data_IF_572220047983
#
_entry.id   IF_572220047983
#
_cell.length_a   1.000
_cell.length_b   1.000
_cell.length_c   1.000
_cell.angle_alpha   90.00
_cell.angle_beta   90.00
_cell.angle_gamma   90.00
#
_symmetry.space_group_name_H-M   'P 1'
#
loop_
_entity.id
_entity.type
_entity.pdbx_description
1 polymer ?
#
# COMPACT_ATOMS: atom_id res chain seq x y z
N UNK A 1 -14.21 1.34 19.16
CA UNK A 1 -14.41 1.80 20.45
C UNK A 1 -16.09 0.45 20.23
N UNK A 2 -16.20 -0.84 21.08
CA UNK A 2 -17.30 -1.34 21.37
C UNK A 2 -18.76 -1.04 21.43
N UNK A 3 -19.62 -0.96 20.76
CA UNK A 3 -20.75 -0.57 21.13
C UNK A 3 -21.72 -1.74 20.51
N UNK A 4 -23.35 -2.04 21.06
CA UNK A 4 -24.16 -2.37 20.91
C UNK A 4 -24.43 -2.53 19.17
N UNK A 5 -24.50 -3.94 18.55
CA UNK A 5 -24.58 -4.05 17.17
C UNK A 5 -25.91 -2.98 16.93
N UNK A 6 -26.96 -3.71 17.66
CA UNK A 6 -28.15 -2.60 17.70
C UNK A 6 -28.28 -1.34 17.54
N UNK A 7 -27.19 -0.71 18.29
CA UNK A 7 -26.99 0.56 18.23
C UNK A 7 -26.35 1.14 16.49
N UNK A 8 -25.03 0.53 16.35
CA UNK A 8 -24.17 0.68 15.80
C UNK A 8 -25.41 0.85 14.15
N UNK A 9 -26.40 -0.36 14.09
CA UNK A 9 -26.98 -0.44 12.81
C UNK A 9 -27.90 0.93 12.98
N UNK A 10 -28.33 1.21 13.72
CA UNK A 10 -29.54 2.27 13.77
C UNK A 10 -28.59 3.50 13.99
N UNK A 11 -27.69 3.76 13.96
CA UNK A 11 -26.62 4.71 14.05
C UNK A 11 -26.11 5.26 12.35
N UNK A 12 -25.58 3.99 11.70
CA UNK A 12 -25.51 4.05 10.30
C UNK A 12 -26.64 4.34 9.56
N UNK A 13 -27.95 3.51 9.44
CA UNK A 13 -28.84 3.88 9.37
C UNK A 13 -29.59 5.48 9.36
N UNK A 14 -29.41 5.73 10.52
CA UNK A 14 -29.85 7.20 10.93
C UNK A 14 -28.93 8.27 10.19
N UNK A 15 -27.67 8.11 9.78
CA UNK A 15 -26.91 9.07 9.00
C UNK A 15 -25.98 9.66 10.19
N UNK A 16 -25.98 9.04 11.75
CA UNK A 16 -24.77 9.71 12.51
C UNK A 16 -23.52 9.54 12.23
N UNK A 17 -23.07 8.72 11.46
CA UNK A 17 -21.50 8.65 10.89
C UNK A 17 -21.69 9.41 9.34
N UNK A 18 -21.99 10.72 9.35
CA UNK A 18 -22.18 11.14 7.57
C UNK A 18 -20.59 11.82 7.74
N UNK A 19 -20.48 12.69 9.04
CA UNK A 19 -19.43 13.89 8.54
C UNK A 19 -18.39 12.86 8.72
N UNK A 20 -18.16 11.76 9.67
CA UNK A 20 -16.89 10.98 9.69
C UNK A 20 -16.76 9.89 8.76
N UNK A 21 -17.58 9.67 7.92
CA UNK A 21 -17.50 8.71 6.44
C UNK A 21 -17.55 9.90 5.50
N UNK A 22 -17.79 11.12 5.42
CA UNK A 22 -17.13 11.98 4.40
C UNK A 22 -15.93 12.10 4.31
N UNK A 23 -15.32 12.33 5.70
CA UNK A 23 -14.07 12.61 5.95
C UNK A 23 -12.90 11.84 5.52
N UNK A 24 -13.35 10.77 6.09
CA UNK A 24 -12.83 9.32 5.94
C UNK A 24 -13.08 8.77 4.45
N UNK A 25 -13.97 9.02 3.36
CA UNK A 25 -13.60 8.40 1.86
C UNK A 25 -13.36 9.45 1.17
N UNK A 26 -13.34 11.13 1.70
CA UNK A 26 -12.97 12.38 1.32
C UNK A 26 -14.17 12.21 -0.42
N UNK A 27 -15.64 12.30 0.19
CA UNK A 27 -16.78 11.95 -0.53
C UNK A 27 -17.62 13.04 0.27
N UNK A 28 -18.53 13.32 -1.17
CA UNK A 28 -19.24 14.32 -0.43
C UNK A 28 -20.42 13.77 0.53
N UNK A 29 -21.19 14.57 1.15
CA UNK A 29 -22.28 13.80 2.01
C UNK A 29 -23.50 12.77 1.75
N UNK A 30 -23.84 13.42 0.42
CA UNK A 30 -25.06 12.49 0.17
C UNK A 30 -24.20 11.18 -0.72
N UNK A 31 -23.12 11.09 -0.58
CA UNK A 31 -22.56 9.79 -0.95
C UNK A 31 -22.40 8.82 -0.01
N UNK A 32 -22.36 9.23 1.62
CA UNK A 32 -21.99 8.47 2.73
C UNK A 32 -22.87 7.32 2.65
N UNK A 33 -24.15 7.54 2.38
CA UNK A 33 -24.89 6.24 2.66
C UNK A 33 -24.63 4.78 2.53
N UNK A 34 -23.50 4.79 0.70
CA UNK A 34 -23.30 3.64 0.79
C UNK A 34 -22.35 3.03 1.40
N UNK A 35 -21.17 3.65 1.89
CA UNK A 35 -19.67 3.54 3.04
C UNK A 35 -20.94 2.66 4.18
N UNK A 36 -21.80 3.90 4.43
CA UNK A 36 -22.83 3.34 5.84
C UNK A 36 -23.40 1.64 6.04
N UNK A 37 -23.94 1.69 4.19
CA UNK A 37 -24.64 -0.05 4.10
C UNK A 37 -23.08 -0.73 4.22
N UNK A 38 -21.74 -0.08 3.78
CA UNK A 38 -20.96 -1.39 3.61
C UNK A 38 -20.65 -1.81 5.08
N UNK A 39 -20.41 -0.94 6.15
CA UNK A 39 -20.44 -1.17 7.77
C UNK A 39 -21.47 -1.90 7.90
N UNK A 40 -22.76 -1.37 7.69
CA UNK A 40 -23.64 -2.37 8.10
C UNK A 40 -23.87 -3.88 7.60
N UNK A 41 -23.60 -4.30 6.13
CA UNK A 41 -23.46 -5.50 5.90
C UNK A 41 -21.97 -6.41 6.53
N UNK A 42 -21.08 -5.54 7.02
CA UNK A 42 -19.77 -6.53 8.02
C UNK A 42 -20.36 -6.58 9.08
N UNK A 43 -21.52 -6.14 9.80
CA UNK A 43 -22.09 -6.79 11.05
C UNK A 43 -22.38 -7.74 10.54
N UNK A 44 -23.58 -7.68 9.82
CA UNK A 44 -24.44 -8.89 8.88
C UNK A 44 -23.51 -10.18 8.69
N UNK A 45 -23.03 -9.75 8.30
CA UNK A 45 -21.66 -10.81 8.02
C UNK A 45 -21.26 -11.23 8.93
N UNK A 46 -20.13 -10.56 10.43
CA UNK A 46 -20.51 -10.95 11.79
C UNK A 46 -21.18 -12.18 12.41
N UNK A 47 -22.63 -11.14 12.19
CA UNK A 47 -23.62 -12.13 13.02
C UNK A 47 -23.97 -13.55 12.45
N UNK A 48 -24.07 -13.44 10.83
CA UNK A 48 -24.06 -14.60 10.05
C UNK A 48 -23.09 -15.61 10.62
N UNK A 49 -21.67 -15.42 10.71
CA UNK A 49 -20.58 -16.35 10.39
C UNK A 49 -20.26 -16.91 11.50
N UNK A 50 -20.50 -16.11 12.72
CA UNK A 50 -20.05 -16.65 14.45
C UNK A 50 -21.41 -16.69 14.88
N UNK A 51 -22.77 -15.91 14.90
CA UNK A 51 -23.42 -15.59 15.45
C UNK A 51 -24.14 -14.40 15.97
N UNK A 52 -24.94 -14.24 17.04
CA UNK A 52 -25.77 -13.17 17.53
C UNK A 52 -24.23 -12.53 18.38
N UNK A 53 -23.91 -10.88 18.04
CA UNK A 53 -23.22 -10.51 19.20
C UNK A 53 -23.67 -9.59 19.85
N UNK A 54 -23.46 -8.90 21.40
CA UNK A 54 -24.27 -8.15 22.27
C UNK A 54 -23.57 -6.74 21.05
N UNK A 55 -21.93 -6.66 21.44
CA UNK A 55 -21.15 -5.75 21.30
C UNK A 55 -20.72 -5.84 19.89
N UNK A 56 -20.30 -4.61 19.46
CA UNK A 56 -18.80 -4.89 18.12
C UNK A 56 -18.17 -3.53 18.27
N UNK A 57 -16.62 -3.91 17.55
CA UNK A 57 -16.40 -2.52 16.60
C UNK A 57 -16.41 -2.44 15.53
N UNK A 58 -16.41 -1.19 14.82
CA UNK A 58 -15.72 -1.31 13.43
C UNK A 58 -14.67 -0.45 13.03
N UNK A 59 -14.07 -1.34 12.04
CA UNK A 59 -12.51 -0.62 11.66
C UNK A 59 -12.24 -0.45 10.20
N UNK A 60 -11.52 0.15 9.90
CA UNK A 60 -11.33 0.55 8.78
C UNK A 60 -9.40 -0.11 8.40
N UNK A 61 -8.90 -0.04 7.11
CA UNK A 61 -7.62 0.22 6.63
C UNK A 61 -7.71 0.07 5.26
N UNK A 62 -6.82 1.78 4.92
CA UNK A 62 -6.97 1.84 3.33
C UNK A 62 -6.02 0.96 2.45
N UNK A 63 -6.04 1.04 1.48
CA UNK A 63 -5.11 0.76 0.44
C UNK A 63 -4.22 1.96 0.34
N UNK A 64 -2.84 2.03 -0.48
CA UNK A 64 -2.09 2.72 -0.79
C UNK A 64 -1.51 3.12 -2.53
N UNK A 65 -1.24 4.20 -2.42
CA UNK A 65 -0.81 4.75 -3.70
C UNK A 65 1.38 5.10 -3.63
N UNK A 66 1.77 4.58 -4.23
CA UNK A 66 3.44 5.09 -4.47
C UNK A 66 3.48 6.28 -5.35
N UNK A 67 3.85 7.24 -4.82
CA UNK A 67 3.74 8.45 -5.68
C UNK A 67 5.12 8.84 -6.10
N UNK A 68 6.11 8.31 -5.59
CA UNK A 68 7.55 8.40 -5.91
C UNK A 68 8.34 7.43 -4.93
N UNK A 69 10.09 7.21 -5.58
CA UNK A 69 10.90 6.64 -4.53
C UNK A 69 10.50 4.72 -5.47
N UNK A 70 10.23 4.55 -6.23
CA UNK A 70 10.45 3.51 -7.02
C UNK A 70 11.51 2.58 -6.15
N UNK A 71 11.29 1.49 -5.47
CA UNK A 71 12.23 0.39 -5.15
C UNK A 71 13.28 0.95 -4.47
N UNK A 72 13.44 2.49 -3.84
CA UNK A 72 14.24 2.98 -3.09
C UNK A 72 14.40 2.58 -1.57
N UNK A 73 13.17 2.10 -0.81
CA UNK A 73 13.03 1.96 0.31
C UNK A 73 13.91 0.75 0.70
N UNK A 74 13.80 -0.67 -0.43
CA UNK A 74 14.66 -1.80 -0.17
C UNK A 74 16.59 -1.16 -0.62
N UNK A 75 16.69 0.04 -0.57
CA UNK A 75 18.18 0.28 -0.38
C UNK A 75 18.06 1.54 0.90
N UNK A 76 17.23 1.45 1.83
CA UNK A 76 17.40 2.56 2.83
C UNK A 76 17.35 3.91 2.21
N UNK A 77 16.39 4.28 1.32
CA UNK A 77 16.43 5.17 0.44
C UNK A 77 14.53 6.31 0.88
N UNK A 78 14.87 6.87 0.38
CA UNK A 78 13.34 8.20 0.33
C UNK A 78 12.30 7.39 -0.54
N UNK A 79 11.00 7.33 -0.01
CA UNK A 79 9.79 7.23 -0.83
C UNK A 79 8.80 8.61 -0.38
N UNK A 80 7.64 8.10 -1.52
CA UNK A 80 6.42 9.47 -0.93
C UNK A 80 4.95 8.66 -1.81
N UNK A 81 4.64 8.43 -0.85
CA UNK A 81 3.25 7.30 -0.65
C UNK A 81 2.05 7.69 0.07
N UNK A 82 0.71 7.30 -0.46
CA UNK A 82 -0.03 8.07 -0.18
C UNK A 82 -1.42 6.94 0.60
N UNK A 83 -1.87 6.62 1.44
CA UNK A 83 -3.24 6.09 1.49
C UNK A 83 -4.00 6.71 0.70
N UNK A 84 -5.20 5.55 0.16
CA UNK A 84 -6.37 6.18 -0.77
C UNK A 84 -7.47 5.76 -0.30
N UNK A 85 -8.38 6.10 -0.40
CA UNK A 85 -10.10 6.27 -0.08
C UNK A 85 -11.20 5.05 -0.68
N UNK A 86 -9.91 3.72 -1.62
CA UNK A 86 -10.49 2.02 -1.06
C UNK A 86 -9.93 1.41 -0.11
N UNK A 87 -10.53 0.30 1.03
CA UNK A 87 -10.41 0.17 2.37
C UNK A 87 -10.47 -1.23 1.91
N UNK A 88 -10.33 -1.88 2.90
CA UNK A 88 -10.54 -3.16 3.68
C UNK A 88 -11.44 -2.45 4.81
N UNK A 89 -12.24 -3.15 5.33
CA UNK A 89 -13.80 -2.80 6.37
C UNK A 89 -13.85 -4.70 7.33
N UNK A 90 -13.62 -4.16 8.70
CA UNK A 90 -14.06 -5.01 9.46
C UNK A 90 -15.11 -4.68 10.56
N UNK A 91 -16.01 -5.47 11.44
CA UNK A 91 -16.48 -5.62 11.98
C UNK A 91 -15.86 -6.96 13.18
N UNK A 92 -15.65 -6.25 14.71
CA UNK A 92 -15.08 -7.41 15.19
C UNK A 92 -15.83 -7.56 16.48
N UNK A 93 -15.85 -8.68 17.35
CA UNK A 93 -16.86 -8.63 18.58
C UNK A 93 -15.84 -9.86 19.29
N UNK A 94 -15.98 -9.49 20.78
CA UNK A 94 -15.15 -10.59 21.75
C UNK A 94 -16.09 -12.11 21.34
N UNK A 95 -15.08 -12.69 21.66
CA UNK A 95 -15.68 -14.02 21.94
C UNK A 95 -15.11 -15.23 23.21
N UNK A 96 -15.63 -16.19 23.46
CA UNK A 96 -15.22 -16.94 24.73
C UNK A 96 -14.02 -17.96 24.37
N UNK A 97 -13.70 -18.01 23.07
CA UNK A 97 -13.09 -19.29 22.56
C UNK A 97 -11.33 -19.44 22.45
N UNK A 98 -10.60 -17.99 23.57
CA UNK A 98 -9.30 -18.06 23.60
C UNK A 98 -8.38 -18.06 21.64
N UNK A 99 -9.85 -17.77 20.81
CA UNK A 99 -9.25 -17.91 19.61
C UNK A 99 -9.23 -16.84 18.88
N UNK A 100 -9.08 -16.55 17.95
CA UNK A 100 -8.57 -15.22 17.12
C UNK A 100 -9.54 -16.28 15.28
N UNK A 101 -10.43 -15.54 15.52
CA UNK A 101 -11.29 -15.99 13.96
C UNK A 101 -11.84 -15.01 13.18
N UNK A 102 -11.17 -14.95 12.26
CA UNK A 102 -10.78 -14.07 10.86
C UNK A 102 -11.59 -14.91 9.89
N UNK A 103 -12.90 -14.41 9.62
CA UNK A 103 -13.79 -14.61 7.97
C UNK A 103 -13.55 -13.30 7.12
N UNK A 104 -12.75 -13.62 5.79
CA UNK A 104 -12.60 -12.39 5.06
C UNK A 104 -13.81 -12.96 3.42
N UNK A 105 -14.21 -11.70 3.61
CA UNK A 105 -15.30 -12.36 2.21
C UNK A 105 -15.05 -13.13 1.30
N UNK A 106 -15.56 -14.46 1.04
CA UNK A 106 -15.04 -15.05 -0.39
C UNK A 106 -13.54 -15.94 0.00
N UNK A 107 -13.19 -16.20 1.22
CA UNK A 107 -12.12 -16.91 1.76
C UNK A 107 -12.92 -17.84 2.79
N UNK A 108 -12.06 -18.71 3.06
CA UNK A 108 -11.98 -19.78 4.18
C UNK A 108 -12.17 -19.14 5.60
N UNK A 109 -12.25 -19.60 6.33
CA UNK A 109 -12.28 -19.07 7.99
C UNK A 109 -11.39 -19.38 8.40
N UNK A 110 -10.52 -18.46 8.77
CA UNK A 110 -8.97 -18.71 9.45
C UNK A 110 -9.27 -18.63 10.85
N UNK A 111 -8.51 -19.59 12.12
CA UNK A 111 -8.39 -19.76 13.66
C UNK A 111 -7.30 -19.61 13.68
N UNK A 112 -6.84 -19.09 14.55
CA UNK A 112 -5.79 -18.75 15.22
C UNK A 112 -6.07 -18.99 17.12
N UNK A 113 -5.01 -20.16 16.84
CA UNK A 113 -5.45 -20.28 18.85
C UNK A 113 -4.34 -19.93 19.73
N UNK A 114 -4.78 -18.69 20.34
CA UNK A 114 -4.07 -17.67 21.03
C UNK A 114 -2.88 -18.49 22.07
N UNK A 115 -2.87 -19.24 22.55
CA UNK A 115 -2.42 -20.07 23.34
C UNK A 115 -0.83 -20.49 22.89
N UNK A 116 -0.75 -20.18 21.66
CA UNK A 116 0.31 -21.11 20.79
C UNK A 116 0.23 -20.38 19.57
N UNK A 117 1.25 -18.99 19.75
CA UNK A 117 1.40 -18.14 18.84
C UNK A 117 2.88 -18.72 18.21
N UNK A 118 3.29 -19.73 18.43
CA UNK A 118 4.86 -20.20 17.30
C UNK A 118 5.03 -20.15 15.63
N UNK A 119 5.86 -19.92 15.07
CA UNK A 119 5.43 -19.83 13.57
C UNK A 119 5.73 -20.86 13.63
N UNK A 120 5.17 -21.44 12.11
CA UNK A 120 5.24 -22.64 11.39
C UNK A 120 4.82 -22.64 10.61
N UNK A 121 5.87 -23.58 9.87
CA UNK A 121 6.42 -23.47 8.39
C UNK A 121 5.52 -23.70 7.24
N UNK A 122 4.67 -24.65 7.94
CA UNK A 122 3.26 -25.32 7.34
C UNK A 122 2.40 -23.48 6.35
N UNK A 123 2.45 -22.85 7.27
CA UNK A 123 1.53 -21.49 7.22
C UNK A 123 2.23 -20.11 6.59
N UNK A 124 3.11 -20.57 5.98
CA UNK A 124 4.11 -19.86 5.36
C UNK A 124 3.44 -19.51 3.74
N UNK A 125 2.77 -18.16 3.48
CA UNK A 125 2.67 -18.04 2.38
C UNK A 125 0.69 -17.59 2.62
N UNK A 126 0.34 -17.72 4.25
CA UNK A 126 -1.05 -17.95 4.42
C UNK A 126 -1.60 -16.73 4.91
N UNK A 127 -2.46 -16.09 4.91
CA UNK A 127 -3.43 -15.30 6.00
C UNK A 127 -3.01 -15.86 7.55
N UNK A 128 -2.93 -16.86 7.88
CA UNK A 128 -3.13 -17.65 8.89
C UNK A 128 -1.11 -17.38 9.63
N UNK A 129 -0.62 -17.08 8.81
CA UNK A 129 0.64 -16.85 9.18
C UNK A 129 0.76 -15.15 10.11
N UNK A 130 0.59 -14.44 9.16
CA UNK A 130 0.10 -12.50 9.46
C UNK A 130 -0.87 -13.02 10.65
N UNK A 131 -1.94 -13.27 10.45
CA UNK A 131 -2.39 -13.35 12.08
C UNK A 131 -2.04 -13.85 13.38
N UNK A 132 -1.38 -14.64 12.95
CA UNK A 132 -0.32 -15.26 13.92
C UNK A 132 0.86 -14.56 14.60
N UNK A 133 1.64 -14.02 13.41
CA UNK A 133 3.27 -13.27 14.01
C UNK A 133 2.14 -11.93 14.17
N UNK A 134 0.88 -11.09 13.77
CA UNK A 134 0.94 -9.89 14.48
C UNK A 134 0.03 -9.84 16.13
N UNK A 135 -0.59 -10.79 16.31
CA UNK A 135 -0.70 -11.32 17.84
C UNK A 135 0.28 -11.54 18.45
N UNK A 136 1.42 -12.34 18.12
CA UNK A 136 2.57 -12.58 18.76
C UNK A 136 3.52 -11.27 19.23
N UNK A 137 3.46 -10.08 18.09
CA UNK A 137 3.60 -9.17 18.22
C UNK A 137 3.32 -7.98 19.04
N UNK A 138 2.00 -8.11 18.77
CA UNK A 138 1.20 -7.14 19.86
C UNK A 138 1.26 -7.89 21.64
N UNK A 139 1.40 -9.05 21.67
CA UNK A 139 1.72 -9.68 23.10
C UNK A 139 3.05 -9.64 23.43
N UNK A 140 3.72 -9.64 22.76
CA UNK A 140 5.43 -9.08 23.65
C UNK A 140 4.91 -7.45 23.68
N UNK A 141 4.61 -6.65 23.01
CA UNK A 141 4.19 -5.00 23.40
C UNK A 141 3.17 -5.26 24.96
N UNK A 142 2.56 -6.30 25.68
CA UNK A 142 1.82 -6.45 26.34
C UNK A 142 0.59 -6.41 26.24
N UNK A 143 -0.03 -6.52 25.13
CA UNK A 143 -1.51 -7.18 24.60
C UNK A 143 -1.57 -8.19 25.18
N UNK A 144 -3.31 -7.74 26.20
CA UNK A 144 -3.92 -8.73 26.81
C UNK A 144 -4.71 -9.41 25.94
N UNK A 145 -4.32 -10.65 25.02
CA UNK A 145 -5.17 -11.44 24.04
C UNK A 145 -5.90 -12.07 24.93
N UNK A 146 -7.39 -11.83 24.32
CA UNK A 146 -8.44 -12.86 24.19
C UNK A 146 -8.87 -13.28 23.10
N UNK A 147 -10.25 -13.91 23.10
CA UNK A 147 -10.93 -14.44 22.04
C UNK A 147 -11.72 -12.97 21.52
N UNK A 148 -11.55 -13.42 19.46
CA UNK A 148 -11.90 -12.23 18.96
C UNK A 148 -12.66 -12.84 17.65
N UNK A 149 -13.59 -12.13 17.21
CA UNK A 149 -14.25 -12.90 15.99
C UNK A 149 -14.54 -11.90 14.82
N UNK A 150 -14.18 -11.74 13.82
CA UNK A 150 -13.77 -10.22 13.15
C UNK A 150 -14.23 -11.08 11.75
N UNK A 151 -15.03 -10.27 11.12
CA UNK A 151 -15.98 -10.37 9.68
C UNK A 151 -14.71 -9.21 8.51
N UNK A 152 -14.12 -9.53 7.29
CA UNK A 152 -13.71 -8.77 6.66
C UNK A 152 -14.52 -8.37 5.58
N UNK A 153 -14.82 -7.49 4.58
CA UNK A 153 -15.29 -6.90 3.40
C UNK A 153 -13.87 -5.92 3.03
N UNK A 154 -13.79 -6.04 1.92
CA UNK A 154 -12.64 -5.50 0.80
C UNK A 154 -13.05 -4.47 -0.39
N UNK A 155 -12.95 -3.67 -0.63
CA UNK A 155 -12.52 -3.26 -1.70
C UNK A 155 -11.57 -2.75 -2.48
N UNK A 156 -10.80 -2.78 -2.09
CA UNK A 156 -9.07 -2.79 -2.49
C UNK A 156 -8.88 -4.45 -3.18
N UNK A 157 -8.98 -4.10 -4.96
CA UNK A 157 -8.86 -5.10 -6.07
C UNK A 157 -7.33 -5.79 -5.70
N UNK A 158 -7.91 -6.71 -6.25
CA UNK A 158 -6.43 -8.14 -5.70
C UNK A 158 -5.78 -7.68 -6.98
N UNK A 159 -4.50 -7.61 -6.87
CA UNK A 159 -3.59 -7.65 -7.78
C UNK A 159 -3.32 -6.00 -8.93
N UNK A 160 -4.08 -5.23 -8.08
CA UNK A 160 -4.44 -3.62 -8.63
C UNK A 160 -3.20 -2.86 -8.30
N UNK A 161 -2.55 -3.54 -7.63
CA UNK A 161 -0.92 -2.42 -7.41
C UNK A 161 -1.27 -1.04 -6.05
N UNK A 162 -2.24 -1.89 -5.39
CA UNK A 162 -2.72 -0.87 -4.13
C UNK A 162 -2.74 -1.08 -2.77
N UNK A 163 -1.96 -2.53 -2.70
CA UNK A 163 -1.51 -2.94 -1.64
C UNK A 163 -2.73 -3.68 -0.54
N UNK A 164 -3.41 -4.85 -1.01
CA UNK A 164 -4.42 -5.89 -0.21
C UNK A 164 -3.88 -6.19 1.31
N UNK A 165 -2.63 -6.85 0.91
CA UNK A 165 -1.84 -7.28 2.14
C UNK A 165 -1.43 -5.95 3.46
N UNK A 166 -0.40 -5.22 2.58
CA UNK A 166 -0.78 -4.24 3.49
C UNK A 166 -2.00 -3.29 4.88
N UNK A 167 -2.90 -3.11 3.42
CA UNK A 167 -4.39 -2.84 3.96
C UNK A 167 -5.15 -4.05 5.25
N UNK A 168 -4.70 -5.01 4.74
CA UNK A 168 -5.09 -6.89 5.49
C UNK A 168 -4.14 -6.18 7.16
N UNK A 169 -2.88 -6.50 6.87
CA UNK A 169 -2.21 -6.31 8.26
C UNK A 169 -2.76 -5.13 9.02
N UNK A 170 -2.45 -3.87 8.49
CA UNK A 170 -2.36 -2.34 9.09
C UNK A 170 -4.40 -2.83 9.95
N UNK A 171 -5.43 -3.65 8.95
CA UNK A 171 -6.93 -3.81 9.69
C UNK A 171 -6.99 -4.65 11.07
N UNK A 172 -5.58 -5.66 10.55
CA UNK A 172 -5.69 -6.59 12.03
C UNK A 172 -5.10 -5.61 13.26
N UNK A 173 -3.74 -4.94 12.79
CA UNK A 173 -2.90 -4.16 13.73
C UNK A 173 -4.27 -3.01 14.32
N UNK A 174 -4.73 -2.48 13.96
CA UNK A 174 -5.77 -1.45 13.92
C UNK A 174 -6.76 -2.03 15.05
N UNK A 175 -7.78 -3.42 14.82
CA UNK A 175 -8.12 -4.44 15.39
C UNK A 175 -7.73 -4.49 16.85
N UNK A 176 -6.06 -5.20 16.59
CA UNK A 176 -5.47 -5.44 18.07
C UNK A 176 -5.11 -4.70 19.06
N UNK A 177 -4.69 -3.70 18.37
CA UNK A 177 -4.55 -2.37 18.86
C UNK A 177 -5.42 -1.57 20.05
N UNK A 178 -6.83 -1.19 19.54
CA UNK A 178 -7.98 -0.96 19.90
C UNK A 178 -8.29 -2.20 21.03
N UNK A 179 -8.83 -3.47 20.66
CA UNK A 179 -9.30 -4.45 21.89
C UNK A 179 -8.24 -4.75 22.89
N UNK A 180 -7.01 -4.74 22.30
CA UNK A 180 -6.18 -5.31 23.96
C UNK A 180 -5.00 -4.50 24.17
N UNK A 181 -4.64 -3.21 23.39
CA UNK A 181 -3.67 -2.78 24.03
C UNK A 181 -4.39 -1.59 25.25
N UNK A 182 -3.67 -1.91 26.40
CA UNK A 182 -3.98 -0.19 27.20
C UNK A 182 -3.76 0.68 27.30
N UNK A 183 -2.36 1.38 26.44
CA UNK A 183 -1.58 1.73 25.61
C UNK A 183 -1.35 1.86 24.28
N UNK A 184 -2.14 2.46 23.51
CA UNK A 184 -1.88 2.24 22.01
C UNK A 184 -0.87 2.82 21.63
N UNK A 185 -0.44 1.92 20.40
CA UNK A 185 1.06 1.87 19.95
C UNK A 185 0.54 2.69 18.83
N UNK A 186 1.65 3.20 18.12
CA UNK A 186 1.25 4.48 17.00
C UNK A 186 1.30 3.52 15.82
N UNK A 187 0.66 4.47 14.61
CA UNK A 187 0.61 4.07 13.12
C UNK A 187 1.87 3.49 12.89
N UNK A 188 2.78 3.84 13.47
CA UNK A 188 4.32 3.47 12.93
C UNK A 188 4.74 2.31 13.07
N UNK A 189 4.62 1.96 14.23
CA UNK A 189 4.75 0.67 15.24
C UNK A 189 3.51 -0.30 14.90
N UNK A 190 2.03 -0.19 14.63
CA UNK A 190 1.30 -0.78 13.63
C UNK A 190 1.91 -1.79 12.03
N UNK A 191 2.70 -0.54 11.41
CA UNK A 191 2.99 -0.81 9.84
C UNK A 191 4.34 -1.36 10.50
N UNK A 192 5.33 -1.62 11.53
CA UNK A 192 6.48 -2.05 11.46
C UNK A 192 5.96 -3.53 12.53
N UNK A 193 4.88 -3.80 12.88
CA UNK A 193 4.29 -5.06 13.31
C UNK A 193 3.87 -6.11 11.57
N UNK A 194 3.32 -5.07 11.12
CA UNK A 194 2.75 -5.98 10.20
C UNK A 194 3.79 -6.13 9.29
N UNK A 195 4.81 -5.72 8.66
CA UNK A 195 6.24 -6.10 8.07
C UNK A 195 6.90 -6.83 8.91
N UNK A 196 6.96 -6.94 10.20
CA UNK A 196 7.46 -7.75 10.88
C UNK A 196 6.77 -9.08 10.67
N UNK A 197 5.12 -9.27 10.84
CA UNK A 197 4.92 -10.53 10.33
C UNK A 197 4.72 -11.11 8.98
N UNK A 198 5.00 -10.10 8.21
CA UNK A 198 5.20 -10.69 6.97
C UNK A 198 6.65 -11.30 6.67
N UNK A 199 7.52 -10.62 7.07
CA UNK A 199 8.83 -11.32 6.83
C UNK A 199 9.30 -11.99 7.49
N UNK A 200 8.82 -12.45 8.62
CA UNK A 200 9.33 -13.33 9.56
C UNK A 200 8.30 -14.76 9.91
N UNK A 201 7.10 -14.53 9.44
CA UNK A 201 6.18 -15.77 9.66
C UNK A 201 5.43 -15.72 8.47
N UNK A 202 5.07 -14.64 7.70
CA UNK A 202 4.42 -15.24 6.54
C UNK A 202 5.60 -15.54 5.46
N UNK A 203 7.42 -15.45 5.60
CA UNK A 203 8.20 -15.52 5.03
C UNK A 203 8.18 -15.11 3.58
N UNK A 204 7.67 -13.80 3.29
CA UNK A 204 8.43 -13.09 2.27
C UNK A 204 9.03 -11.45 3.07
N UNK A 205 10.27 -11.39 2.21
CA UNK A 205 11.08 -10.40 2.42
C UNK A 205 10.18 -9.03 1.85
N UNK A 206 9.61 -7.97 2.41
CA UNK A 206 9.01 -6.88 2.08
C UNK A 206 9.93 -5.52 2.56
N UNK A 207 9.69 -4.11 1.64
CA UNK A 207 10.02 -3.18 2.34
C UNK A 207 8.66 -2.85 3.15
N UNK A 208 9.14 -1.83 3.97
CA UNK A 208 8.07 -1.39 4.93
C UNK A 208 6.47 0.31 4.47
N UNK A 209 7.40 0.58 3.39
CA UNK A 209 6.34 1.72 2.51
C UNK A 209 4.96 1.11 2.27
N UNK A 210 4.71 -0.04 2.51
CA UNK A 210 3.32 0.03 2.12
C UNK A 210 2.63 0.01 3.51
N UNK A 211 3.04 -0.96 4.25
CA UNK A 211 2.14 -0.99 6.01
C UNK A 211 2.17 0.43 6.55
N UNK A 212 3.46 0.99 6.17
CA UNK A 212 3.27 2.41 6.61
C UNK A 212 2.77 3.59 5.95
N UNK A 213 2.35 3.66 4.64
CA UNK A 213 1.36 4.50 3.85
C UNK A 213 0.12 4.16 4.04
N UNK A 214 -0.21 2.84 4.64
CA UNK A 214 -1.68 2.57 4.47
C UNK A 214 -2.01 2.80 6.41
N UNK A 215 -0.79 2.99 7.45
CA UNK A 215 -1.37 3.02 8.25
C UNK A 215 -1.22 4.38 9.00
N UNK A 216 -0.69 5.19 8.51
CA UNK A 216 -0.50 6.28 8.93
C UNK A 216 -1.52 7.28 8.09
N UNK A 217 -1.79 7.30 6.62
CA UNK A 217 -3.05 7.63 6.30
C UNK A 217 -2.07 9.39 5.46
N UNK A 218 -2.87 10.10 4.89
CA UNK A 218 -2.07 11.76 4.02
C UNK A 218 -1.26 11.04 3.34
N UNK A 219 -0.69 11.75 2.22
CA UNK A 219 0.39 12.10 1.68
C UNK A 219 2.27 11.93 2.51
N UNK A 220 2.33 10.67 2.89
CA UNK A 220 3.91 10.91 3.69
C UNK A 220 5.13 10.93 2.72
N UNK A 221 6.41 11.20 2.78
CA UNK A 221 7.62 11.03 2.83
C UNK A 221 7.67 10.29 4.11
N UNK A 222 8.86 9.34 3.67
CA UNK A 222 9.69 8.64 4.43
C UNK A 222 11.29 8.26 3.82
N UNK A 223 11.88 8.80 5.08
CA UNK A 223 13.51 8.12 5.09
C UNK A 223 13.77 6.87 5.74
N UNK A 224 14.20 5.77 4.63
CA UNK A 224 14.43 4.90 5.17
C UNK A 224 16.31 4.72 5.32
N UNK A 225 17.20 6.00 5.67
CA UNK A 225 18.23 6.02 6.32
C UNK A 225 18.54 5.38 7.59
N UNK A 226 17.71 5.28 8.61
CA UNK A 226 17.50 4.12 9.47
C UNK A 226 16.51 3.16 9.17
N UNK A 227 16.11 1.94 8.85
CA UNK A 227 14.67 1.61 8.79
C UNK A 227 14.47 1.00 10.08
N UNK A 228 15.01 0.95 11.19
CA UNK A 228 15.13 0.97 12.57
C UNK A 228 13.70 2.39 13.53
N UNK A 229 14.32 2.85 12.64
CA UNK A 229 13.76 4.33 12.93
C UNK A 229 13.48 5.28 12.09
N UNK A 230 12.86 5.16 11.29
CA UNK A 230 12.50 5.76 9.52
C UNK A 230 12.00 7.06 9.92
N UNK A 231 12.54 8.22 9.49
CA UNK A 231 11.69 9.41 9.47
C UNK A 231 10.52 9.25 8.69
N UNK A 232 9.52 9.97 9.03
CA UNK A 232 7.82 9.80 8.75
C UNK A 232 7.37 11.20 8.66
N UNK A 233 7.12 12.02 7.59
CA UNK A 233 6.57 13.43 7.43
C UNK A 233 5.26 13.57 6.90
N UNK A 234 4.27 13.92 7.03
CA UNK A 234 3.02 14.25 6.29
C UNK A 234 3.32 15.33 5.26
N UNK A 235 2.77 14.90 3.90
CA UNK A 235 2.85 16.23 2.90
C UNK A 235 1.51 16.59 2.88
N UNK A 236 0.88 17.75 2.77
CA UNK A 236 -0.16 18.17 2.67
C UNK A 236 -0.38 18.36 1.41
N UNK A 237 -1.24 17.95 0.91
CA UNK A 237 -1.68 17.86 -0.36
C UNK A 237 -3.30 18.22 -0.77
N UNK A 238 -3.96 18.69 -1.80
CA UNK A 238 -4.86 18.23 -2.30
C UNK A 238 -5.25 18.36 -4.01
N UNK A 239 -4.74 17.43 -4.30
CA UNK A 239 -4.63 17.28 -5.72
C UNK A 239 -5.97 17.64 -6.29
N UNK A 240 -7.38 18.24 -6.47
CA UNK A 240 -8.39 18.21 -6.17
C UNK A 240 -8.51 19.81 -6.60
N UNK A 241 -7.76 20.65 -5.86
CA UNK A 241 -7.40 22.03 -5.69
C UNK A 241 -6.57 22.48 -7.05
N UNK A 242 -5.71 21.12 -6.73
CA UNK A 242 -4.64 21.35 -8.40
C UNK A 242 -5.02 21.27 -9.58
N UNK A 243 -6.77 21.03 -9.55
CA UNK A 243 -7.18 20.75 -10.44
C UNK A 243 -6.76 19.04 -11.58
N UNK A 244 -5.74 18.27 -10.45
CA UNK A 244 -5.91 17.55 -11.01
C UNK A 244 -6.57 16.07 -10.02
N UNK A 245 -6.84 15.09 -10.71
CA UNK A 245 -6.99 13.60 -9.99
C UNK A 245 -6.09 12.49 -10.18
N UNK A 246 -5.78 11.71 -9.08
CA UNK A 246 -5.49 10.69 -9.26
C UNK A 246 -5.89 9.38 -10.07
N UNK A 247 -5.66 8.29 -11.05
CA UNK A 247 -5.95 7.79 -11.20
C UNK A 247 -4.99 6.16 -11.23
N UNK A 248 -5.70 5.44 -10.88
CA UNK A 248 -4.76 4.02 -11.04
C UNK A 248 -5.31 3.06 -12.10
N UNK A 249 -4.66 2.33 -13.53
CA UNK A 249 -4.99 1.70 -14.42
C UNK A 249 -4.15 0.57 -14.17
N UNK A 250 -5.13 -0.12 -13.94
CA UNK A 250 -4.82 -1.88 -14.08
C UNK A 250 -4.46 -2.33 -15.67
N UNK A 251 -3.64 -2.78 -15.69
CA UNK A 251 -3.05 -3.29 -17.05
C UNK A 251 -3.72 -4.61 -17.13
N UNK A 252 -4.10 -4.89 -16.57
CA UNK A 252 -4.50 -6.74 -16.98
C UNK A 252 -3.56 -8.07 -17.02
N UNK A 253 -2.23 -7.55 -16.73
CA UNK A 253 -0.93 -8.40 -16.46
C UNK A 253 -1.29 -9.08 -15.17
N UNK A 254 -0.53 -10.35 -14.97
CA UNK A 254 -0.85 -11.30 -13.82
C UNK A 254 0.58 -11.49 -13.15
N UNK A 255 1.03 -11.14 -11.94
CA UNK A 255 1.98 -11.09 -11.11
C UNK A 255 2.58 -12.25 -10.91
N UNK A 256 1.55 -13.35 -11.15
CA UNK A 256 1.68 -14.65 -10.38
C UNK A 256 3.41 -15.25 -10.56
N UNK A 257 3.78 -15.40 -11.68
CA UNK A 257 5.26 -15.53 -12.58
C UNK A 257 6.65 -14.90 -12.18
N UNK A 258 6.16 -13.24 -11.47
CA UNK A 258 7.06 -12.19 -11.33
C UNK A 258 8.46 -12.13 -10.17
N UNK A 259 7.71 -12.94 -9.56
CA UNK A 259 8.39 -13.46 -8.02
C UNK A 259 9.90 -12.53 -7.83
N UNK A 260 10.60 -13.78 -9.04
CA UNK A 260 11.99 -13.65 -9.38
C UNK A 260 12.66 -12.82 -9.83
N UNK A 261 11.95 -11.55 -10.50
CA UNK A 261 11.95 -10.22 -11.20
C UNK A 261 11.98 -9.43 -10.43
N UNK A 262 11.28 -9.12 -9.05
CA UNK A 262 10.77 -8.39 -8.10
C UNK A 262 12.37 -8.41 -7.61
N UNK A 263 12.25 -9.51 -6.95
CA UNK A 263 13.65 -10.08 -5.93
C UNK A 263 15.04 -9.85 -6.97
N UNK A 264 14.90 -9.57 -8.39
CA UNK A 264 16.54 -9.64 -9.15
C UNK A 264 16.94 -8.06 -8.77
N UNK A 265 15.73 -7.06 -8.25
CA UNK A 265 16.10 -5.67 -8.02
C UNK A 265 16.74 -5.46 -7.27
N UNK A 266 15.92 -5.45 -6.01
CA UNK A 266 17.20 -5.84 -4.74
C UNK A 266 18.15 -6.19 -5.03
N UNK A 267 18.49 -7.62 -5.36
CA UNK A 267 20.01 -8.55 -5.59
C UNK A 267 20.96 -7.64 -6.44
N UNK A 268 20.40 -6.57 -7.45
CA UNK A 268 21.70 -6.28 -8.84
C UNK A 268 21.32 -5.15 -7.43
N UNK A 269 21.41 -4.09 -7.07
CA UNK A 269 21.42 -2.89 -6.35
C UNK A 269 21.94 -3.56 -4.68
N UNK A 270 22.10 -4.15 -4.59
CA UNK A 270 23.00 -4.96 -3.66
C UNK A 270 24.35 -5.33 -3.73
N UNK A 271 24.32 -6.21 -4.84
CA UNK A 271 25.50 -6.34 -5.53
C UNK A 271 26.44 -5.30 -5.72
N UNK A 272 26.02 -4.41 -6.84
CA UNK A 272 26.27 -3.08 -6.85
C UNK A 272 27.25 -2.29 -5.47
N UNK A 273 26.32 -2.17 -4.30
CA UNK A 273 26.61 -1.77 -2.67
C UNK A 273 28.04 -2.67 -2.32
N UNK A 274 27.73 -4.02 -2.57
CA UNK A 274 28.77 -5.08 -2.05
C UNK A 274 30.07 -4.37 -2.54
N UNK A 275 30.17 -4.05 -4.11
CA UNK A 275 31.40 -3.97 -4.96
C UNK A 275 31.86 -2.60 -4.37
N UNK A 276 30.82 -1.67 -4.08
CA UNK A 276 31.00 -0.34 -3.55
C UNK A 276 31.81 -0.21 -2.14
N UNK A 277 31.59 -1.35 -0.96
CA UNK A 277 32.25 -1.34 0.09
C UNK A 277 30.60 -1.19 1.23
N UNK A 278 29.40 -1.21 0.87
CA UNK A 278 28.28 -0.57 1.28
C UNK A 278 27.49 -2.18 1.47
N UNK A 279 26.58 -1.98 2.52
CA UNK A 279 25.16 -3.62 2.20
C UNK A 279 24.15 -2.76 1.30
N UNK A 280 23.89 -1.75 1.08
CA UNK A 280 22.81 -1.09 0.42
C UNK A 280 23.12 0.50 -0.21
N UNK A 281 22.68 0.66 -1.41
CA UNK A 281 23.45 1.96 -2.04
C UNK A 281 23.34 3.45 -0.80
N UNK A 282 22.45 3.22 -0.12
CA UNK A 282 22.43 4.68 0.63
C UNK A 282 23.32 4.48 1.61
N UNK A 283 24.61 4.05 1.70
CA UNK A 283 25.79 3.29 2.45
C UNK A 283 26.65 4.38 1.77
N UNK A 284 26.41 3.81 0.28
CA UNK A 284 27.86 4.34 -0.81
C UNK A 284 27.05 5.25 -1.41
N UNK A 285 28.51 6.77 -1.23
CA UNK A 285 28.49 7.96 -1.92
C UNK A 285 28.84 7.90 -3.16
N UNK A 286 27.35 8.18 -4.04
CA UNK A 286 27.61 8.42 -5.19
C UNK A 286 28.94 8.60 -6.27
N UNK A 287 29.60 9.14 -5.67
CA UNK A 287 31.02 9.83 -6.67
C UNK A 287 31.71 8.12 -6.52
N UNK A 288 31.37 7.77 -5.22
CA UNK A 288 32.43 6.51 -5.06
C UNK A 288 32.08 4.91 -6.04
N UNK A 289 30.50 4.87 -6.73
CA UNK A 289 29.53 4.20 -6.96
C UNK A 289 30.54 4.93 -8.78
N UNK A 290 30.35 5.82 -9.02
CA UNK A 290 30.89 6.51 -10.19
C UNK A 290 32.63 6.12 -10.29
N UNK A 291 33.24 6.39 -9.11
CA UNK A 291 34.86 5.85 -9.08
C UNK A 291 34.54 4.35 -9.67
N UNK A 292 33.86 3.78 -8.61
CA UNK A 292 33.79 2.23 -9.04
C UNK A 292 33.18 1.65 -10.45
N UNK A 293 32.29 2.34 -10.78
CA UNK A 293 31.69 1.92 -12.47
C UNK A 293 32.10 1.02 -13.02
N UNK A 294 33.64 0.64 -13.69
CA UNK A 294 34.10 -0.07 -14.38
C UNK A 294 34.21 -1.75 -13.58
N UNK A 295 34.56 -1.53 -12.61
CA UNK A 295 34.11 -2.66 -11.76
C UNK A 295 32.70 -3.32 -11.31
N UNK A 296 32.11 -2.12 -10.85
CA UNK A 296 30.61 -2.56 -10.89
C UNK A 296 30.06 -3.22 -12.25
N UNK A 297 30.12 -2.73 -13.60
CA UNK A 297 29.62 -3.51 -14.84
C UNK A 297 30.43 -4.73 -14.81
N UNK A 298 31.47 -4.74 -14.49
CA UNK A 298 32.68 -6.41 -14.81
C UNK A 298 32.02 -7.22 -14.37
N UNK A 299 31.57 -6.85 -12.55
CA UNK A 299 31.43 -8.26 -11.44
C UNK A 299 29.38 -8.26 -11.35
N UNK A 300 28.96 -7.25 -11.48
CA UNK A 300 27.70 -7.47 -11.52
C UNK A 300 26.64 -7.31 -12.41
N UNK A 301 27.14 -6.69 -13.85
CA UNK A 301 26.66 -6.58 -14.83
C UNK A 301 26.38 -5.08 -15.47
N UNK A 302 25.54 -4.67 -16.13
CA UNK A 302 25.18 -3.47 -17.10
C UNK A 302 23.54 -3.64 -15.97
N UNK A 303 22.84 -4.17 -16.50
CA UNK A 303 21.47 -3.82 -15.66
C UNK A 303 21.53 -3.83 -14.11
N UNK A 304 22.10 -4.32 -13.86
CA UNK A 304 22.96 -3.72 -11.86
C UNK A 304 23.44 -2.72 -11.59
N UNK A 305 24.20 -2.36 -13.03
CA UNK A 305 24.70 -0.56 -12.68
C UNK A 305 23.35 0.38 -13.21
N UNK A 306 22.71 -0.20 -14.02
CA UNK A 306 21.71 0.83 -14.76
C UNK A 306 20.26 1.23 -13.79
N UNK A 307 20.20 -0.06 -12.74
CA UNK A 307 19.40 0.12 -11.26
C UNK A 307 19.89 0.65 -10.22
N UNK A 308 21.51 0.66 -9.85
CA UNK A 308 22.07 1.51 -8.81
C UNK A 308 21.80 3.28 -9.83
N UNK A 309 21.60 3.27 -11.02
CA UNK A 309 21.82 4.97 -11.09
C UNK A 309 19.97 5.44 -11.03
N UNK A 310 19.19 4.48 -10.97
CA UNK A 310 18.10 5.00 -11.20
C UNK A 310 17.48 4.97 -9.26
N UNK A 311 18.16 4.02 -8.29
CA UNK A 311 17.78 4.46 -7.03
C UNK A 311 18.72 5.64 -6.81
N UNK A 312 19.90 6.16 -7.30
CA UNK A 312 20.20 7.32 -6.98
C UNK A 312 19.49 7.96 -7.16
N UNK A 313 19.25 8.39 -8.27
CA UNK A 313 18.36 9.51 -9.07
C UNK A 313 17.14 9.33 -8.60
N UNK A 314 16.39 8.53 -8.02
CA UNK A 314 14.91 8.70 -7.59
C UNK A 314 14.90 8.98 -5.95
N UNK A 315 15.90 8.59 -5.80
CA UNK A 315 16.54 8.75 -4.22
C UNK A 315 16.01 10.47 -3.84
N UNK A 316 16.96 11.19 -4.95
CA UNK A 316 16.99 12.54 -5.36
C UNK A 316 15.71 13.45 -5.43
N UNK A 317 14.90 12.38 -6.50
CA UNK A 317 13.83 13.18 -7.23
C UNK A 317 12.35 13.11 -6.03
N UNK A 318 12.43 12.57 -4.74
CA UNK A 318 11.56 12.22 -4.02
C UNK A 318 11.71 13.43 -2.98
N UNK A 319 13.13 13.54 -3.02
CA UNK A 319 13.15 15.01 -1.85
C UNK A 319 12.30 16.11 -2.71
N UNK A 320 12.88 16.87 -4.19
CA UNK A 320 12.61 17.65 -4.82
C UNK A 320 11.02 17.48 -5.00
N UNK A 321 10.17 16.21 -5.52
CA UNK A 321 8.71 16.28 -5.46
C UNK A 321 8.20 16.60 -4.14
N UNK A 322 8.64 16.50 -2.98
CA UNK A 322 7.96 17.10 -1.84
C UNK A 322 8.29 18.06 -1.50
N UNK A 323 9.43 18.83 -1.84
CA UNK A 323 9.44 20.20 -1.94
C UNK A 323 8.37 20.76 -3.28
N UNK A 324 8.71 20.23 -4.12
CA UNK A 324 7.21 20.89 -5.25
C UNK A 324 5.93 20.89 -4.32
N UNK A 325 5.73 19.75 -4.22
CA UNK A 325 4.30 20.17 -3.38
C UNK A 325 4.29 20.62 -1.90
N UNK A 326 5.01 21.02 -1.26
CA UNK A 326 4.97 21.90 -0.06
C UNK A 326 5.05 23.19 -0.43
N UNK A 327 5.28 23.17 -2.01
CA UNK A 327 5.53 24.73 -2.59
C UNK A 327 4.31 25.04 -3.54
N UNK A 328 3.50 24.09 -3.15
CA UNK A 328 1.78 24.06 -4.21
C UNK A 328 2.79 23.79 -5.83
N UNK A 329 4.07 23.82 -6.52
CA UNK A 329 4.52 23.95 -7.79
C UNK A 329 4.04 22.63 -8.53
N UNK A 330 2.51 22.55 -8.41
CA UNK A 330 2.47 21.26 -9.14
C UNK A 330 3.16 20.79 -10.84
N UNK A 331 2.99 21.89 -11.09
CA UNK A 331 4.09 21.87 -13.15
C UNK A 331 5.39 21.11 -12.41
N UNK A 332 6.22 21.58 -11.63
CA UNK A 332 7.45 21.02 -11.51
C UNK A 332 7.30 19.73 -10.67
N UNK A 333 6.11 19.12 -9.56
CA UNK A 333 5.73 18.33 -9.37
C UNK A 333 5.28 17.17 -10.68
N UNK A 334 4.50 17.50 -11.65
CA UNK A 334 4.40 16.53 -12.68
C UNK A 334 5.71 16.07 -13.28
N UNK A 335 6.26 17.16 -13.83
CA UNK A 335 7.62 16.90 -14.38
C UNK A 335 8.61 15.89 -14.16
N UNK A 336 8.83 15.71 -12.28
CA UNK A 336 9.51 14.95 -11.49
C UNK A 336 8.83 13.75 -11.75
N UNK A 337 7.15 13.30 -11.77
CA UNK A 337 6.56 11.96 -11.45
C UNK A 337 7.17 11.86 -12.93
N UNK A 338 6.82 12.27 -14.39
CA UNK A 338 7.06 12.25 -15.55
C UNK A 338 9.42 11.20 -15.70
N UNK A 339 10.05 12.27 -14.70
CA UNK A 339 11.50 11.59 -14.91
C UNK A 339 11.48 10.43 -14.31
N UNK A 340 10.46 10.34 -13.08
CA UNK A 340 10.69 8.81 -12.46
C UNK A 340 10.06 7.84 -13.05
N UNK A 341 9.10 8.11 -14.18
CA UNK A 341 8.17 6.98 -15.13
C UNK A 341 9.67 6.73 -15.96
N UNK A 342 10.22 7.36 -16.51
CA UNK A 342 11.45 7.01 -17.62
C UNK A 342 12.36 6.41 -17.12
N UNK A 343 12.66 7.25 -15.94
CA UNK A 343 13.47 6.28 -14.98
C UNK A 343 13.57 4.65 -14.63
N UNK A 344 12.15 4.76 -14.70
CA UNK A 344 11.77 2.97 -14.26
C UNK A 344 11.76 2.45 -15.30
N UNK A 345 11.83 2.93 -16.23
CA UNK A 345 11.72 2.51 -17.71
C UNK A 345 12.90 1.94 -18.42
N UNK A 346 13.55 3.00 -18.57
CA UNK A 346 15.17 3.12 -18.69
C UNK A 346 16.12 2.22 -18.38
N UNK A 347 16.11 2.67 -16.90
CA UNK A 347 17.32 2.21 -15.50
C UNK A 347 16.71 1.20 -14.84
N UNK A 348 15.75 1.37 -14.17
CA UNK A 348 15.44 -0.03 -13.38
C UNK A 348 14.83 -1.18 -14.28
N UNK A 349 14.04 -0.76 -15.18
CA UNK A 349 13.68 -2.20 -16.24
C UNK A 349 13.06 -2.67 -15.79
N UNK A 350 11.62 -2.07 -14.65
CA UNK A 350 10.80 -2.78 -14.42
C UNK A 350 8.82 -2.48 -15.04
N UNK A 351 8.85 -2.31 -16.30
CA UNK A 351 8.16 -1.85 -17.35
C UNK A 351 7.76 -3.29 -17.71
N UNK A 352 8.92 -3.95 -18.73
CA UNK A 352 8.79 -5.05 -19.21
C UNK A 352 9.62 -5.92 -18.42
N UNK A 353 8.82 -7.30 -18.03
CA UNK A 353 9.89 -8.70 -17.72
C UNK A 353 10.94 -9.00 -18.62
N UNK A 354 12.23 -9.33 -18.21
CA UNK A 354 12.93 -9.99 -19.36
C UNK A 354 12.36 -10.76 -20.13
N UNK A 355 12.81 -11.07 -21.14
CA UNK A 355 12.12 -11.85 -22.20
C UNK A 355 10.70 -12.26 -23.01
N UNK A 356 9.97 -10.94 -22.60
CA UNK A 356 8.77 -10.76 -22.66
C UNK A 356 8.80 -9.82 -23.72
N UNK A 357 8.13 -10.49 -25.43
CA UNK A 357 7.74 -10.14 -26.21
C UNK A 357 6.36 -9.52 -26.70
N UNK A 358 5.71 -10.19 -26.21
CA UNK A 358 4.54 -10.64 -26.87
C UNK A 358 3.35 -9.62 -25.43
N UNK A 359 3.64 -10.22 -24.84
CA UNK A 359 2.66 -9.11 -23.45
C UNK A 359 3.80 -8.09 -22.50
N UNK A 360 3.34 -7.07 -23.11
CA UNK A 360 3.87 -5.88 -22.51
C UNK A 360 2.40 -4.89 -21.86
N UNK A 361 1.79 -5.69 -21.13
CA UNK A 361 0.37 -4.62 -20.43
C UNK A 361 0.53 -3.74 -20.27
N UNK A 362 1.97 -3.45 -19.57
CA UNK A 362 2.04 -2.10 -18.78
C UNK A 362 2.80 -0.77 -19.49
N UNK A 363 3.79 -1.41 -20.66
CA UNK A 363 3.80 -0.66 -21.41
C UNK A 363 2.86 -0.71 -22.53
N UNK A 364 1.77 -0.69 -22.70
CA UNK A 364 0.89 -0.82 -23.84
C UNK A 364 0.10 0.45 -23.09
N UNK A 365 -0.07 0.54 -21.81
CA UNK A 365 -1.08 1.19 -20.41
C UNK A 365 -0.44 2.42 -20.56
N UNK A 366 0.76 2.23 -20.05
CA UNK A 366 1.86 3.98 -20.17
C UNK A 366 1.49 4.57 -21.70
N UNK A 367 1.75 3.94 -22.58
CA UNK A 367 2.03 4.53 -23.86
C UNK A 367 0.14 4.95 -24.37
N UNK A 368 -0.44 4.28 -23.98
CA UNK A 368 -1.93 4.73 -24.27
C UNK A 368 -1.85 5.64 -23.08
N UNK A 369 -2.28 6.17 -22.20
CA UNK A 369 -2.01 7.02 -21.15
C UNK A 369 -2.12 8.11 -21.35
N UNK A 370 -0.06 8.39 -22.04
CA UNK A 370 0.55 9.46 -22.71
C UNK A 370 -0.49 10.15 -23.71
N UNK A 371 -0.50 9.25 -24.44
CA UNK A 371 -1.26 9.17 -26.11
C UNK A 371 -2.39 10.69 -25.26
N UNK A 372 -3.18 9.55 -24.66
CA UNK A 372 -5.37 10.29 -24.07
C UNK A 372 -4.56 11.78 -23.39
N UNK A 373 -3.54 11.95 -22.33
CA UNK A 373 -3.31 12.86 -21.80
C UNK A 373 -2.80 14.19 -22.62
N UNK A 374 -2.84 13.93 -24.37
CA UNK A 374 -1.70 14.77 -25.19
C UNK A 374 -0.74 16.38 -24.32
N UNK A 375 -0.17 15.19 -23.86
CA UNK A 375 1.30 16.20 -23.24
C UNK A 375 0.88 17.22 -21.39
N UNK A 376 -0.46 16.79 -21.49
CA UNK A 376 -0.85 17.03 -19.67
C UNK A 376 -1.13 16.06 -18.73
N UNK A 377 -0.64 16.23 -17.57
CA UNK A 377 -0.67 15.21 -16.42
C UNK A 377 0.86 14.76 -15.98
N UNK A 378 0.52 13.70 -15.77
CA UNK A 378 1.57 12.40 -15.61
C UNK A 378 1.54 11.04 -15.43
N UNK A 379 2.25 10.47 -16.18
CA UNK A 379 2.09 9.30 -16.27
C UNK A 379 3.65 7.92 -15.63
N UNK A 380 3.36 7.31 -15.02
CA UNK A 380 4.36 5.87 -14.29
C UNK A 380 3.51 4.30 -14.39
N UNK A 381 4.73 3.87 -14.20
CA UNK A 381 4.41 2.19 -13.83
C UNK A 381 4.41 2.56 -12.17
N UNK A 382 3.70 2.01 -11.53
CA UNK A 382 3.05 2.14 -10.14
C UNK A 382 3.59 0.59 -9.19
N UNK A 383 4.27 0.73 -8.08
CA UNK A 383 4.71 0.08 -7.21
C UNK A 383 5.48 -0.79 -7.88
N UNK A 384 5.36 -2.42 -7.77
CA UNK A 384 6.93 -3.09 -8.32
C UNK A 384 7.22 -3.22 -9.52
N UNK A 385 6.26 -3.01 -10.37
CA UNK A 385 5.81 -2.78 -12.10
C UNK A 385 6.12 -4.05 -12.45
N UNK A 386 6.71 -4.31 -13.72
CA UNK A 386 6.74 -5.64 -13.96
C UNK A 386 5.37 -6.23 -14.36
N UNK A 387 4.18 -6.33 -13.54
CA UNK A 387 2.72 -6.62 -14.00
C UNK A 387 2.20 -5.69 -13.21
N UNK A 388 0.50 -5.87 -13.68
CA UNK A 388 -0.15 -5.16 -12.58
C UNK A 388 -0.65 -3.62 -12.96
N UNK A 389 -0.21 -2.29 -12.43
CA UNK A 389 -0.76 -0.99 -12.58
C UNK A 389 -0.01 0.19 -12.88
N UNK A 390 -0.52 1.40 -13.29
CA UNK A 390 0.30 2.19 -13.96
C UNK A 390 -0.40 3.54 -13.38
N UNK A 391 0.18 4.59 -12.66
CA UNK A 391 -0.13 5.74 -11.54
C UNK A 391 -0.04 6.82 -13.29
N UNK A 392 -1.15 7.51 -13.24
CA UNK A 392 -1.77 8.73 -13.88
C UNK A 392 -2.37 10.03 -12.85
N UNK A 393 -1.56 11.20 -12.94
CA UNK A 393 -2.08 12.40 -12.78
C UNK A 393 -2.53 13.22 -13.93
N UNK A 394 -4.25 13.68 -13.95
CA UNK A 394 -4.89 13.66 -14.54
C UNK A 394 -5.68 15.12 -14.81
N UNK A 395 -5.44 15.88 -15.63
CA UNK A 395 -6.74 17.24 -15.40
C UNK A 395 -7.92 16.58 -15.29
N UNK A 396 -8.70 17.39 -14.32
CA UNK A 396 -9.78 16.94 -13.94
C UNK A 396 -11.34 17.35 -15.44
N UNK A 397 -10.49 18.57 -16.21
CA UNK A 397 -11.07 18.99 -17.89
C UNK A 397 -10.91 17.59 -18.57
N UNK A 398 -10.23 16.59 -18.09
CA UNK A 398 -10.19 15.49 -19.09
C UNK A 398 -10.43 13.83 -18.64
N UNK A 399 -10.73 14.00 -17.81
CA UNK A 399 -11.14 13.02 -16.48
C UNK A 399 -11.97 11.89 -17.29
N UNK A 400 -13.03 12.68 -17.39
CA UNK A 400 -14.29 11.68 -18.00
C UNK A 400 -13.81 11.12 -19.52
N UNK A 401 -13.21 12.14 -20.53
CA UNK A 401 -12.88 11.54 -21.67
C UNK A 401 -11.49 10.14 -21.55
N UNK A 402 -10.31 10.50 -20.68
CA UNK A 402 -9.71 9.48 -20.81
C UNK A 402 -10.09 8.31 -19.71
N UNK A 403 -10.66 8.17 -18.80
CA UNK A 403 -11.36 7.08 -17.97
C UNK A 403 -11.82 6.53 -19.16
N UNK A 404 -12.81 7.00 -19.89
CA UNK A 404 -13.57 6.17 -21.25
C UNK A 404 -12.82 5.60 -22.12
N UNK A 405 -11.32 6.66 -22.59
CA UNK A 405 -10.65 5.85 -24.05
C UNK A 405 -9.79 5.21 -23.52
N UNK A 406 -9.50 5.04 -21.66
CA UNK A 406 -8.67 3.88 -21.00
C UNK A 406 -9.05 2.65 -20.83
N UNK A 407 -10.82 3.05 -20.32
CA UNK A 407 -11.21 1.55 -19.88
C UNK A 407 -12.30 1.00 -21.33
N UNK A 408 -11.80 1.45 -22.69
CA UNK A 408 -12.03 1.42 -23.78
C UNK A 408 -10.71 -0.21 -24.35
N UNK A 409 -9.63 0.54 -24.03
CA UNK A 409 -8.65 -0.56 -24.22
C UNK A 409 -8.37 -1.53 -23.21
N UNK A 410 -8.90 -1.16 -21.81
CA UNK A 410 -8.24 -2.12 -20.63
C UNK A 410 -9.35 -2.58 -20.16
N UNK A 411 -10.43 -2.45 -20.52
CA UNK A 411 -11.57 -3.12 -20.10
C UNK A 411 -12.33 -2.07 -19.12
N UNK A 412 -13.98 -1.95 -18.71
CA UNK A 412 -14.57 -1.47 -17.99
C UNK A 412 -14.32 -1.75 -16.15
N UNK A 413 -14.33 -0.73 -15.85
CA UNK A 413 -13.64 -0.57 -14.15
C UNK A 413 -12.30 -0.59 -14.09
N UNK A 414 -11.42 -0.79 -15.11
CA UNK A 414 -9.91 -1.08 -14.57
C UNK A 414 -8.99 0.63 -14.70
N UNK A 415 -9.82 2.00 -15.05
CA UNK A 415 -9.90 2.84 -14.23
C UNK A 415 -10.07 3.53 -13.40
N UNK A 416 -9.24 3.26 -12.17
CA UNK A 416 -9.71 3.49 -11.01
C UNK A 416 -9.82 5.27 -10.44
N UNK A 417 -10.34 6.24 -10.51
CA UNK A 417 -10.08 7.14 -9.68
C UNK A 417 -10.40 7.35 -7.88
N UNK A 418 -8.85 7.88 -7.75
CA UNK A 418 -8.69 7.80 -6.46
C UNK A 418 -8.66 8.78 -5.59
N UNK A 419 -8.91 9.01 -4.48
CA UNK A 419 -8.68 10.20 -3.18
C UNK A 419 -7.60 9.92 -2.25
N UNK A 420 -6.73 11.23 -2.35
CA UNK A 420 -5.66 10.59 -0.86
C UNK A 420 -6.98 10.58 0.33
N UNK A 421 -6.84 9.82 1.27
CA UNK A 421 -7.49 9.55 2.28
C UNK A 421 -6.50 9.91 3.48
N UNK A 422 -7.00 11.04 4.76
CA UNK A 422 -6.44 11.48 5.15
C UNK A 422 -6.02 11.02 7.10
N UNK A 423 -6.55 9.91 6.98
CA UNK A 423 -6.51 9.00 8.00
C UNK A 423 -6.29 7.71 7.33
N UNK A 424 -5.20 6.82 8.22
CA UNK A 424 -4.71 5.75 7.48
C UNK A 424 -5.39 4.67 8.43
N UNK A 425 -5.35 3.63 9.26
CA UNK A 425 -5.66 2.53 9.72
C UNK A 425 -6.75 3.19 10.76
N UNK A 426 -7.79 2.98 10.96
CA UNK A 426 -8.93 3.96 11.58
C UNK A 426 -9.90 2.86 12.43
N UNK A 427 -10.69 3.43 13.79
CA UNK A 427 -11.68 3.38 14.27
C UNK A 427 -12.76 4.38 14.16
N UNK A 428 -14.31 3.23 13.82
CA UNK A 428 -15.15 3.93 13.01
C UNK A 428 -15.94 4.91 14.55
#
# INVERSE_FOLDING_TARGET
MMKSVSVWKQELAGGAHTERLASLYCCAPEQTPAQAARYAAVLDGLEKTFGAHTEAGLYSAPGRTEIGGNHTDHQHGRVLAGSVNIDMIAAAAPNRLNQLRVQSEGYDLCVIDLADLTARKEEENTSAAILRGECKAFQERGASLSGLDVYISSNVPKGSGVSSSAAFEVLIGVILNDCFMTEKVSPIAIAQIGQWAENVYFGKPCGLMDQMASSVGNIITIDFADPAHPVVEPVQVDFSKAGLALCILDSGADPADLTDEYAAITADCRAVAAVCGGEVLRDVPFETFLFKLPECRRQCGDRAVLRAFHVYADNDRVAKQVDALRADDFETFLALVTESGLSSWEYLQNVIPAGYKEHQEVAVTIAAAKHFLHGEGAVRVHGGGFAGTVQAFVPLTRLDSFKAEMEAILGKGRCHILSIRPEGGAVL
#
